data_IF_067114841361
#
_entry.id   IF_067114841361
#
_cell.length_a   1.000
_cell.length_b   1.000
_cell.length_c   1.000
_cell.angle_alpha   90.00
_cell.angle_beta   90.00
_cell.angle_gamma   90.00
#
_symmetry.space_group_name_H-M   'P 1'
#
loop_
_entity.id
_entity.type
_entity.pdbx_description
1 polymer ?
#
# COMPACT_ATOMS: atom_id res chain seq x y z
N UNK A 1 -12.10 -38.62 38.28
CA UNK A 1 -12.09 -37.56 36.80
C UNK A 1 -11.40 -36.84 36.17
N UNK A 2 -10.85 -37.65 35.29
CA UNK A 2 -9.38 -37.35 34.88
C UNK A 2 -9.47 -36.50 33.58
N UNK A 3 -10.63 -35.50 32.82
CA UNK A 3 -10.35 -35.43 31.65
C UNK A 3 -10.75 -33.79 31.58
N UNK A 4 -10.62 -32.82 31.90
CA UNK A 4 -10.42 -31.73 32.04
C UNK A 4 -9.44 -30.65 31.43
N UNK A 5 -8.29 -31.45 31.36
CA UNK A 5 -6.44 -31.01 30.81
C UNK A 5 -6.81 -31.28 29.22
N UNK A 6 -7.22 -32.03 28.84
CA UNK A 6 -7.09 -32.35 27.30
C UNK A 6 -7.84 -31.45 26.50
N UNK A 7 -8.94 -30.79 26.61
CA UNK A 7 -9.62 -30.04 25.91
C UNK A 7 -8.91 -28.70 26.13
N UNK A 8 -7.85 -28.16 26.14
CA UNK A 8 -7.32 -26.69 26.06
C UNK A 8 -5.88 -27.22 25.46
N UNK A 9 -5.89 -27.93 25.17
CA UNK A 9 -4.49 -27.98 23.56
C UNK A 9 -4.93 -28.62 22.60
N UNK A 10 -6.19 -28.33 22.55
CA UNK A 10 -6.69 -28.69 20.91
C UNK A 10 -7.26 -27.35 20.02
N UNK A 11 -6.94 -26.22 20.90
CA UNK A 11 -6.92 -24.87 20.11
C UNK A 11 -6.12 -24.08 20.24
N UNK A 12 -5.10 -24.64 20.53
CA UNK A 12 -3.69 -24.03 20.46
C UNK A 12 -2.73 -24.75 19.24
N UNK A 13 -3.63 -25.70 18.62
CA UNK A 13 -2.90 -26.03 17.10
C UNK A 13 -3.08 -25.23 16.20
N UNK A 14 -4.03 -24.62 16.32
CA UNK A 14 -4.19 -23.41 14.96
C UNK A 14 -3.80 -22.22 14.97
N UNK A 15 -3.18 -21.89 16.12
CA UNK A 15 -1.93 -21.09 15.90
C UNK A 15 -0.86 -20.91 15.62
N UNK A 16 -0.85 -21.67 14.66
CA UNK A 16 0.81 -21.76 13.18
C UNK A 16 -0.27 -21.26 11.85
N UNK A 17 -0.65 -20.53 11.51
CA UNK A 17 -0.39 -19.91 10.34
C UNK A 17 0.75 -18.80 10.67
N UNK A 18 1.95 -19.03 10.29
CA UNK A 18 3.09 -18.53 10.14
C UNK A 18 3.16 -17.20 9.48
N UNK A 19 3.07 -16.10 10.52
CA UNK A 19 2.49 -14.33 9.57
C UNK A 19 4.04 -14.65 8.95
N UNK A 20 3.61 -15.09 7.80
CA UNK A 20 4.88 -14.73 6.82
C UNK A 20 5.07 -13.32 6.52
N UNK A 21 6.27 -12.81 7.40
CA UNK A 21 6.78 -11.31 7.53
C UNK A 21 6.51 -10.69 5.79
N UNK A 22 5.47 -10.15 5.54
CA UNK A 22 5.39 -9.17 4.02
C UNK A 22 6.67 -8.13 4.34
N UNK A 23 7.65 -8.73 3.68
CA UNK A 23 8.92 -8.22 3.53
C UNK A 23 8.74 -7.29 2.35
N UNK A 24 7.59 -6.36 3.07
CA UNK A 24 7.40 -5.14 1.90
C UNK A 24 8.99 -4.15 1.25
N UNK A 25 9.00 -4.83 0.15
CA UNK A 25 10.34 -4.31 -0.72
C UNK A 25 9.50 -2.42 -0.55
N UNK A 26 9.76 -1.95 0.13
CA UNK A 26 9.54 -0.47 0.26
C UNK A 26 9.69 0.20 -0.65
N UNK A 27 8.32 0.17 -1.73
CA UNK A 27 8.75 1.14 -3.04
C UNK A 27 8.90 2.86 -2.52
N UNK A 28 10.55 2.50 -2.97
CA UNK A 28 11.00 3.97 -2.98
C UNK A 28 10.10 5.26 -3.38
N UNK A 29 9.61 5.89 -2.45
CA UNK A 29 8.12 6.69 -3.02
C UNK A 29 8.53 7.73 -2.24
N UNK A 30 7.63 9.12 -2.53
CA UNK A 30 7.56 9.95 -1.41
C UNK A 30 6.07 10.48 -1.56
N UNK A 31 5.54 11.25 -0.42
CA UNK A 31 4.29 12.11 -0.70
C UNK A 31 3.96 13.62 -0.98
N UNK A 32 3.22 13.42 -2.21
CA UNK A 32 2.37 14.73 -2.56
C UNK A 32 1.65 14.92 -1.99
N UNK A 33 1.46 16.18 -1.81
CA UNK A 33 0.42 16.98 -1.22
C UNK A 33 -0.42 17.32 -2.22
N UNK A 34 -1.89 17.32 -2.84
CA UNK A 34 -2.57 17.45 -3.81
C UNK A 34 -2.94 18.88 -3.77
N UNK A 35 -2.93 20.07 -4.97
CA UNK A 35 -3.05 21.59 -4.74
C UNK A 35 -4.86 21.38 -5.55
N UNK A 36 -5.06 22.43 -5.35
CA UNK A 36 -6.75 22.97 -6.08
C UNK A 36 -6.69 22.76 -7.63
N UNK A 37 -7.00 21.78 -8.21
CA UNK A 37 -6.90 21.95 -9.87
C UNK A 37 -6.11 20.50 -10.23
N UNK A 38 -5.38 20.01 -9.42
CA UNK A 38 -4.62 18.60 -9.65
C UNK A 38 -5.12 17.78 -9.88
N UNK A 39 -4.72 16.18 -10.85
CA UNK A 39 -5.99 15.68 -11.10
C UNK A 39 -4.38 14.18 -11.28
N UNK A 40 -4.70 13.57 -11.21
CA UNK A 40 -3.70 12.14 -10.82
C UNK A 40 -3.12 11.90 -12.17
N UNK A 41 -3.34 12.54 -13.37
CA UNK A 41 -2.87 12.75 -14.98
C UNK A 41 -1.79 13.66 -14.59
N UNK A 42 -2.01 14.34 -14.03
CA UNK A 42 -1.07 15.78 -14.07
C UNK A 42 0.15 15.52 -13.17
N UNK A 43 -0.20 15.19 -12.10
CA UNK A 43 0.71 14.28 -10.85
C UNK A 43 1.85 13.59 -11.50
N UNK A 44 1.32 12.93 -12.21
CA UNK A 44 2.02 11.62 -12.90
C UNK A 44 2.85 12.12 -14.02
N UNK A 45 2.72 12.82 -15.09
CA UNK A 45 3.56 13.64 -15.89
C UNK A 45 3.94 14.75 -15.22
N UNK A 46 3.97 15.06 -13.89
CA UNK A 46 4.75 15.96 -13.15
C UNK A 46 5.98 15.47 -12.77
N UNK A 47 5.79 14.27 -12.17
CA UNK A 47 7.16 13.29 -11.48
C UNK A 47 6.96 11.95 -12.66
N UNK A 48 7.06 11.87 -13.72
CA UNK A 48 7.42 11.55 -14.98
C UNK A 48 7.09 9.61 -14.56
N UNK A 49 5.93 9.95 -13.73
CA UNK A 49 5.56 8.10 -13.33
C UNK A 49 4.52 7.86 -14.36
N UNK A 50 4.60 6.40 -14.73
CA UNK A 50 3.30 6.09 -15.91
C UNK A 50 1.79 6.21 -14.77
N UNK A 51 0.91 6.87 -15.27
CA UNK A 51 -0.54 7.19 -14.80
C UNK A 51 -1.03 5.53 -14.16
N UNK A 52 -0.53 4.22 -14.63
CA UNK A 52 -1.18 3.05 -13.72
C UNK A 52 -1.04 2.85 -12.81
N UNK A 53 0.68 3.03 -12.98
CA UNK A 53 1.44 2.69 -11.36
C UNK A 53 1.19 3.44 -10.35
N UNK A 54 1.23 4.82 -10.58
CA UNK A 54 0.33 6.00 -9.41
C UNK A 54 -0.84 5.49 -9.11
N UNK A 55 -2.13 5.06 -9.93
CA UNK A 55 -3.31 4.50 -9.19
C UNK A 55 -2.84 3.45 -8.66
N UNK A 56 -1.89 2.27 -8.84
CA UNK A 56 -2.16 1.07 -8.58
C UNK A 56 -1.60 1.41 -7.04
N UNK A 57 -0.93 2.19 -6.73
CA UNK A 57 0.01 2.79 -5.72
C UNK A 57 -0.78 3.42 -4.66
N UNK A 58 -1.98 3.63 -4.75
CA UNK A 58 -2.62 4.56 -4.28
C UNK A 58 -4.34 4.20 -4.36
N UNK A 59 -4.38 2.49 -5.16
CA UNK A 59 -6.12 1.89 -5.27
C UNK A 59 -6.71 1.83 -3.35
N UNK A 60 -5.68 2.12 -2.28
CA UNK A 60 -6.59 1.81 -0.95
C UNK A 60 -7.34 2.80 -0.36
N UNK A 61 -6.40 4.25 -0.72
CA UNK A 61 -6.91 5.14 -0.71
C UNK A 61 -7.52 6.40 -1.33
N UNK A 62 -7.26 6.08 -2.50
CA UNK A 62 -8.00 6.61 -3.89
C UNK A 62 -8.89 5.19 -4.35
N UNK A 63 -10.41 5.09 -4.36
CA UNK A 63 -10.50 4.02 -4.92
C UNK A 63 -11.38 4.59 -6.11
N UNK A 64 -11.75 5.65 -6.41
CA UNK A 64 -11.94 6.42 -7.96
C UNK A 64 -10.89 7.30 -8.39
N UNK A 65 -9.94 6.99 -9.01
CA UNK A 65 -8.88 7.53 -9.37
C UNK A 65 -9.29 9.04 -10.37
N UNK A 66 -10.19 9.05 -10.20
CA UNK A 66 -10.67 10.52 -11.23
C UNK A 66 -11.47 11.41 -10.15
N UNK A 67 -10.82 11.05 -8.50
CA UNK A 67 -11.32 11.78 -7.06
C UNK A 67 -10.51 12.01 -6.86
N UNK A 68 -9.86 13.20 -6.61
CA UNK A 68 -8.98 13.62 -5.39
C UNK A 68 -9.56 15.08 -5.21
N UNK A 69 -8.86 15.38 -3.81
CA UNK A 69 -9.20 16.39 -3.33
C UNK A 69 -7.44 17.47 -3.12
N UNK A 70 -7.98 18.94 -2.88
CA UNK A 70 -6.53 19.55 -1.89
C UNK A 70 -6.54 19.19 -0.68
N UNK A 71 -5.32 19.47 -0.35
CA UNK A 71 -4.63 18.97 1.10
C UNK A 71 -4.55 16.83 0.87
N UNK A 72 -5.21 16.02 0.32
CA UNK A 72 -4.89 14.90 0.46
C UNK A 72 -3.54 14.98 -0.01
N UNK A 73 -2.63 13.18 0.71
CA UNK A 73 -1.38 13.22 0.15
C UNK A 73 -1.71 12.22 -0.62
N UNK A 74 -1.09 12.09 -1.87
CA UNK A 74 -0.83 10.77 -2.71
C UNK A 74 0.83 10.24 -2.43
N UNK A 75 0.77 8.75 -2.37
CA UNK A 75 1.97 8.40 -2.51
C UNK A 75 2.63 8.08 -4.04
N UNK A 76 3.76 8.85 -4.47
CA UNK A 76 4.23 8.68 -5.71
C UNK A 76 5.35 8.32 -5.47
N UNK A 77 5.49 6.75 -6.71
CA UNK A 77 6.23 5.60 -6.70
C UNK A 77 7.49 6.17 -7.25
N UNK A 78 8.75 6.36 -6.44
CA UNK A 78 10.03 6.41 -7.92
C UNK A 78 10.27 5.24 -8.12
N UNK A 79 10.30 5.14 -9.57
CA UNK A 79 10.77 4.42 -10.50
C UNK A 79 12.32 5.43 -10.32
N UNK A 80 13.80 4.45 -9.89
CA UNK A 80 15.04 4.56 -10.09
C UNK A 80 15.16 3.47 -11.19
N UNK A 81 15.10 4.28 -12.62
CA UNK A 81 16.03 3.33 -13.69
C UNK A 81 17.43 3.23 -12.76
N UNK A 82 18.00 2.45 -12.78
CA UNK A 82 19.38 2.16 -12.88
C UNK A 82 20.43 2.98 -12.73
N UNK A 83 20.98 3.67 -12.20
CA UNK A 83 22.14 4.85 -12.57
C UNK A 83 23.03 4.14 -12.94
N UNK A 84 23.26 4.72 -14.49
CA UNK A 84 24.15 4.46 -15.70
C UNK A 84 25.75 4.66 -14.42
#
# INVERSE_FOLDING_TARGET
>A
MKHNLFLLSLTILFALSAFTDVTSAAAKGFRYVVKKGDTLTSIAKTFKVKLPDLIAANKQCVPNPDVIFPKQGIAIPQYCPVCP
#
